data_IF_906063416132
#
_entry.id   IF_906063416132
#
_cell.length_a   1.000
_cell.length_b   1.000
_cell.length_c   1.000
_cell.angle_alpha   90.00
_cell.angle_beta   90.00
_cell.angle_gamma   90.00
#
_symmetry.space_group_name_H-M   'P 1'
#
loop_
_entity.id
_entity.type
_entity.pdbx_description
1 polymer ?
#
# COMPACT_ATOMS: atom_id res chain seq x y z
N UNK A 1 -11.51 9.88 -29.26
CA UNK A 1 -12.15 9.51 -28.59
C UNK A 1 -13.36 10.11 -28.06
N UNK A 2 -14.65 10.09 -28.32
CA UNK A 2 -15.57 11.18 -28.14
C UNK A 2 -16.08 11.14 -26.37
N UNK A 3 -15.83 12.34 -25.59
CA UNK A 3 -16.10 12.81 -24.36
C UNK A 3 -17.64 12.43 -24.51
N UNK A 4 -18.36 11.75 -23.89
CA UNK A 4 -20.26 11.69 -23.77
C UNK A 4 -20.12 12.30 -22.40
N UNK A 5 -20.92 13.35 -22.51
CA UNK A 5 -21.21 14.12 -20.89
C UNK A 5 -22.61 13.90 -21.04
N UNK A 6 -23.08 13.73 -19.55
CA UNK A 6 -24.75 13.12 -19.43
C UNK A 6 -25.29 14.56 -18.36
N UNK A 7 -25.88 15.23 -18.74
CA UNK A 7 -26.65 16.36 -17.83
C UNK A 7 -28.38 15.57 -17.19
N UNK A 8 -28.37 15.68 -16.16
CA UNK A 8 -28.15 17.08 -15.25
C UNK A 8 -29.36 16.98 -13.84
N UNK A 9 -29.22 16.23 -13.69
CA UNK A 9 -29.68 15.90 -11.85
C UNK A 9 -29.40 14.64 -11.04
N UNK A 10 -29.19 13.44 -11.98
CA UNK A 10 -28.27 12.04 -11.34
C UNK A 10 -26.70 12.75 -11.12
N UNK A 11 -26.47 14.05 -12.09
CA UNK A 11 -25.34 14.23 -11.82
C UNK A 11 -24.10 14.74 -10.66
N UNK A 12 -25.38 15.24 -9.54
CA UNK A 12 -24.73 16.16 -8.85
C UNK A 12 -24.08 14.61 -6.83
N UNK A 13 -25.40 13.70 -7.23
CA UNK A 13 -24.75 12.31 -6.38
C UNK A 13 -23.79 11.76 -7.27
N UNK A 14 -23.12 11.57 -8.38
CA UNK A 14 -22.28 11.33 -9.18
C UNK A 14 -20.82 11.46 -8.74
N UNK A 15 -21.06 13.08 -9.04
CA UNK A 15 -19.69 13.99 -8.72
C UNK A 15 -19.43 13.64 -7.09
N UNK A 16 -20.65 13.44 -6.34
CA UNK A 16 -19.69 13.07 -4.83
C UNK A 16 -19.36 12.11 -4.33
N UNK A 17 -19.84 10.91 -5.23
CA UNK A 17 -19.43 9.73 -4.90
C UNK A 17 -17.84 9.18 -5.72
N UNK A 18 -17.64 10.15 -6.77
CA UNK A 18 -16.65 10.11 -7.88
C UNK A 18 -15.22 10.56 -7.26
N UNK A 19 -15.83 12.04 -6.92
CA UNK A 19 -14.69 12.27 -5.80
C UNK A 19 -14.61 11.74 -4.37
N UNK A 20 -15.30 11.15 -4.09
CA UNK A 20 -14.79 10.17 -2.68
C UNK A 20 -14.13 8.92 -3.00
N UNK A 21 -14.45 8.42 -4.29
CA UNK A 21 -13.47 7.35 -4.71
C UNK A 21 -12.44 7.66 -5.47
N UNK A 22 -11.98 8.88 -6.29
CA UNK A 22 -11.02 9.38 -6.58
C UNK A 22 -10.10 9.62 -5.37
N UNK A 23 -10.30 10.30 -4.05
CA UNK A 23 -9.58 10.34 -3.20
C UNK A 23 -9.12 9.54 -1.81
N UNK A 24 -10.20 8.54 -2.23
CA UNK A 24 -10.01 7.15 -1.67
C UNK A 24 -8.96 6.23 -2.28
N UNK A 25 -9.13 6.31 -3.79
CA UNK A 25 -8.00 5.52 -4.72
C UNK A 25 -6.44 6.38 -4.96
N UNK A 26 -6.33 7.09 -4.29
CA UNK A 26 -5.05 8.53 -4.66
C UNK A 26 -4.50 8.92 -3.12
N UNK A 27 -5.42 8.81 -2.28
CA UNK A 27 -5.16 10.00 -0.65
C UNK A 27 -4.85 11.17 -1.23
N UNK A 28 -5.91 11.41 -2.29
CA UNK A 28 -5.83 12.86 -2.20
C UNK A 28 -4.96 13.66 -3.02
N UNK A 29 -4.68 12.65 -3.88
CA UNK A 29 -3.27 13.31 -5.25
C UNK A 29 -3.97 14.32 -5.88
N UNK A 30 -3.39 15.44 -6.52
CA UNK A 30 -3.62 16.75 -7.18
C UNK A 30 -3.91 16.06 -8.59
N UNK A 31 -4.48 16.32 -9.63
CA UNK A 31 -4.51 16.12 -11.13
C UNK A 31 -5.00 14.84 -11.30
N UNK A 32 -5.82 14.52 -10.51
CA UNK A 32 -6.11 13.04 -10.70
C UNK A 32 -7.35 12.97 -11.70
N UNK A 33 -7.25 11.83 -12.66
CA UNK A 33 -8.11 11.40 -13.74
C UNK A 33 -8.86 9.97 -13.77
N UNK A 34 -9.89 9.77 -14.29
CA UNK A 34 -10.07 8.27 -14.17
C UNK A 34 -9.63 7.71 -15.85
N UNK A 35 -9.51 6.60 -15.79
CA UNK A 35 -9.53 5.47 -16.65
C UNK A 35 -10.31 4.16 -16.44
N UNK A 36 -11.00 3.76 -17.31
CA UNK A 36 -11.73 2.83 -17.00
C UNK A 36 -11.10 1.44 -17.88
N UNK A 37 -11.28 0.38 -17.42
CA UNK A 37 -10.40 -0.90 -17.77
C UNK A 37 -11.54 -2.09 -18.23
N UNK A 38 -11.23 -2.15 -19.15
CA UNK A 38 -12.61 -3.15 -19.19
C UNK A 38 -11.71 -4.65 -19.74
N UNK A 39 -10.55 -5.15 -19.72
CA UNK A 39 -9.73 -5.84 -19.45
C UNK A 39 -8.30 -5.88 -19.47
N UNK A 40 -7.62 -6.99 -19.10
CA UNK A 40 -6.28 -6.27 -19.07
C UNK A 40 -5.01 -6.43 -19.97
N UNK A 41 -6.09 -6.45 -21.39
CA UNK A 41 -5.32 -5.78 -22.72
C UNK A 41 -5.27 -4.21 -22.71
N UNK A 42 -6.44 -3.69 -21.64
CA UNK A 42 -6.10 -2.11 -21.93
C UNK A 42 -5.05 -1.73 -20.75
N UNK A 43 -4.95 -2.99 -19.82
CA UNK A 43 -3.90 -2.35 -18.52
C UNK A 43 -2.53 -2.50 -19.72
N UNK A 44 -1.97 -3.48 -20.68
CA UNK A 44 -1.37 -3.86 -21.48
C UNK A 44 -0.92 -2.49 -22.47
N UNK A 45 -1.86 -1.94 -22.53
CA UNK A 45 -2.03 -0.63 -23.83
C UNK A 45 -1.42 0.42 -22.68
N UNK A 46 -2.27 0.91 -21.89
CA UNK A 46 -1.79 1.53 -21.03
C UNK A 46 -0.66 1.45 -20.04
N UNK A 47 -0.02 0.26 -20.21
CA UNK A 47 1.44 -0.04 -19.89
C UNK A 47 2.52 0.94 -20.96
N UNK A 48 2.35 0.48 -21.39
CA UNK A 48 3.19 0.26 -23.07
C UNK A 48 2.86 1.82 -23.39
N UNK A 49 2.15 3.05 -23.48
CA UNK A 49 1.46 4.44 -23.63
C UNK A 49 2.38 5.04 -22.42
N UNK A 50 2.38 4.40 -21.11
CA UNK A 50 3.00 5.51 -20.19
C UNK A 50 4.79 4.99 -19.96
N UNK A 51 5.23 4.35 -20.69
CA UNK A 51 6.73 3.66 -20.76
C UNK A 51 6.91 2.78 -19.50
N UNK A 52 5.40 2.47 -18.89
CA UNK A 52 5.73 1.39 -17.66
C UNK A 52 6.25 -0.23 -18.07
N UNK A 53 6.70 -0.48 -19.21
CA UNK A 53 7.57 -1.96 -20.11
C UNK A 53 8.44 -2.19 -18.88
N UNK A 54 8.39 -3.65 -19.72
CA UNK A 54 9.38 -4.68 -18.94
C UNK A 54 10.74 -4.24 -19.80
N UNK A 55 10.61 -3.62 -20.91
CA UNK A 55 12.05 -3.07 -21.37
C UNK A 55 12.87 -1.87 -21.14
N UNK A 56 12.01 -0.96 -20.59
CA UNK A 56 12.67 0.36 -19.81
C UNK A 56 13.20 0.08 -18.37
N UNK A 57 12.52 -1.02 -17.98
CA UNK A 57 12.69 -1.84 -15.93
C UNK A 57 14.10 -2.34 -16.65
N UNK A 58 14.71 -2.94 -17.50
CA UNK A 58 15.34 -3.51 -17.79
C UNK A 58 16.57 -2.46 -17.77
N UNK A 59 16.15 -2.27 -18.66
CA UNK A 59 17.06 -0.32 -19.10
C UNK A 59 17.76 0.65 -17.97
N UNK A 60 17.16 0.08 -16.63
CA UNK A 60 17.27 0.53 -15.32
C UNK A 60 16.44 1.94 -15.09
N UNK A 61 15.38 2.05 -15.79
CA UNK A 61 14.31 2.60 -15.49
C UNK A 61 13.69 2.51 -14.40
N UNK A 62 13.52 3.24 -13.10
CA UNK A 62 12.90 3.51 -11.64
C UNK A 62 11.54 4.66 -11.77
N UNK A 63 11.55 4.81 -12.40
CA UNK A 63 9.94 5.49 -12.71
C UNK A 63 8.85 4.74 -12.84
N UNK A 64 8.01 4.97 -11.57
CA UNK A 64 6.51 4.37 -11.95
C UNK A 64 5.39 5.43 -12.01
N UNK A 65 4.59 4.80 -12.89
CA UNK A 65 3.08 6.31 -12.99
C UNK A 65 2.39 6.28 -12.19
N UNK A 66 2.12 7.23 -11.85
CA UNK A 66 1.16 7.87 -10.84
C UNK A 66 -0.34 6.71 -11.31
N UNK A 67 -0.18 5.60 -10.73
CA UNK A 67 -1.28 4.49 -11.36
C UNK A 67 -1.96 3.89 -10.44
N UNK A 68 -3.81 4.17 -9.75
CA UNK A 68 -4.54 3.68 -8.57
C UNK A 68 -5.37 3.20 -9.32
N UNK A 69 -5.48 1.61 -8.51
CA UNK A 69 -6.92 0.92 -8.71
C UNK A 69 -7.51 1.48 -7.87
N UNK A 70 -9.12 1.49 -7.93
CA UNK A 70 -10.29 2.16 -7.04
C UNK A 70 -10.94 0.81 -6.60
N UNK A 71 -10.88 -0.48 -6.64
CA UNK A 71 -10.72 -1.93 -5.90
C UNK A 71 -10.01 -2.93 -7.07
N UNK A 72 -10.42 -4.12 -6.78
CA UNK A 72 -9.70 -5.73 -6.93
C UNK A 72 -11.33 -6.15 -7.35
N UNK A 73 -11.43 -5.99 -8.84
CA UNK A 73 -12.20 -6.60 -9.21
C UNK A 73 -12.51 -8.31 -9.12
N UNK A 74 -13.65 -8.88 -8.71
CA UNK A 74 -13.90 -10.38 -8.53
C UNK A 74 -13.67 -11.25 -9.98
N UNK A 75 -13.85 -10.61 -11.01
CA UNK A 75 -13.37 -11.06 -12.02
C UNK A 75 -12.14 -11.40 -12.39
N UNK A 76 -11.05 -11.13 -11.64
CA UNK A 76 -9.85 -11.29 -11.83
C UNK A 76 -8.98 -12.57 -10.77
N UNK A 77 -9.86 -13.06 -9.81
CA UNK A 77 -9.82 -14.24 -9.27
C UNK A 77 -10.53 -15.37 -10.25
N UNK A 78 -12.02 -14.92 -10.45
CA UNK A 78 -12.94 -15.87 -11.34
C UNK A 78 -12.46 -16.57 -12.68
N UNK A 79 -12.09 -15.34 -13.43
CA UNK A 79 -11.78 -15.26 -15.16
C UNK A 79 -10.53 -14.76 -15.02
N UNK A 80 -9.98 -13.86 -14.94
CA UNK A 80 -9.31 -12.89 -15.64
C UNK A 80 -7.67 -14.09 -15.36
N UNK A 81 -7.70 -14.33 -14.14
CA UNK A 81 -6.11 -14.54 -13.77
C UNK A 81 -6.22 -16.20 -14.08
N UNK A 82 -7.28 -16.65 -14.65
CA UNK A 82 -7.14 -18.43 -15.13
C UNK A 82 -7.05 -18.52 -16.65
N UNK A 83 -7.12 -17.21 -17.34
CA UNK A 83 -6.99 -17.57 -18.63
C UNK A 83 -5.77 -16.80 -19.23
N UNK A 84 -4.95 -16.02 -18.30
CA UNK A 84 -3.32 -15.58 -18.76
C UNK A 84 -2.43 -16.46 -18.16
N UNK A 85 -1.27 -16.07 -18.63
CA UNK A 85 0.12 -16.74 -18.34
C UNK A 85 0.35 -16.49 -16.85
N UNK A 86 1.20 -17.52 -16.18
CA UNK A 86 1.49 -17.11 -14.90
C UNK A 86 2.18 -15.86 -14.69
N UNK A 87 3.01 -15.31 -15.79
CA UNK A 87 4.40 -14.71 -15.86
C UNK A 87 3.16 -13.64 -16.10
N UNK A 88 2.29 -13.46 -16.87
CA UNK A 88 1.70 -12.02 -16.82
C UNK A 88 0.53 -11.76 -15.89
N UNK A 89 0.34 -12.64 -15.39
CA UNK A 89 -0.34 -12.57 -13.95
C UNK A 89 0.05 -12.09 -13.17
N UNK A 90 1.60 -12.36 -12.47
CA UNK A 90 2.40 -11.33 -12.06
C UNK A 90 3.15 -9.87 -12.38
N UNK A 91 2.99 -9.82 -13.46
CA UNK A 91 3.25 -9.16 -14.04
C UNK A 91 2.54 -7.32 -13.39
N UNK A 92 0.97 -8.19 -14.29
CA UNK A 92 0.14 -7.36 -14.28
C UNK A 92 -0.28 -7.05 -12.36
N UNK A 93 -0.02 -7.63 -11.39
CA UNK A 93 -0.52 -7.50 -10.11
C UNK A 93 0.76 -6.61 -9.35
N UNK A 94 2.06 -7.18 -9.86
CA UNK A 94 3.13 -6.09 -9.69
C UNK A 94 3.08 -4.75 -10.00
N UNK A 95 2.57 -4.61 -11.28
CA UNK A 95 2.47 -3.53 -11.86
C UNK A 95 1.69 -2.51 -11.21
N UNK A 96 0.31 -3.09 -10.92
CA UNK A 96 -1.16 -2.05 -9.85
C UNK A 96 -0.75 -1.90 -8.85
N UNK A 97 0.53 -3.24 -8.13
CA UNK A 97 0.47 -2.50 -6.86
C UNK A 97 1.92 -1.86 -6.45
N UNK A 98 2.45 -1.35 -7.33
CA UNK A 98 4.42 -1.15 -6.74
C UNK A 98 3.95 0.99 -6.98
N UNK A 99 2.81 1.10 -7.99
CA UNK A 99 2.45 2.49 -7.72
C UNK A 99 1.70 2.49 -6.31
N UNK A 100 0.93 1.52 -5.72
CA UNK A 100 0.48 2.29 -4.32
C UNK A 100 1.40 2.10 -2.91
N UNK A 101 2.22 1.47 -3.24
CA UNK A 101 3.20 0.93 -2.55
C UNK A 101 4.17 2.01 -2.36
N UNK A 102 4.63 2.98 -3.29
CA UNK A 102 4.83 4.08 -3.24
C UNK A 102 4.45 5.24 -2.81
N UNK A 103 3.03 4.93 -3.26
CA UNK A 103 2.04 6.83 -2.98
C UNK A 103 2.03 6.23 -1.23
N UNK A 104 1.90 4.76 -0.71
CA UNK A 104 1.94 5.11 0.50
C UNK A 104 3.48 5.46 1.49
N UNK A 105 4.47 5.24 1.00
CA UNK A 105 5.53 5.68 1.34
C UNK A 105 6.04 7.20 0.75
N UNK A 106 5.53 8.13 0.14
CA UNK A 106 5.45 9.34 0.11
C UNK A 106 4.78 10.09 1.05
N UNK A 107 3.92 9.34 1.43
CA UNK A 107 2.54 9.84 2.45
C UNK A 107 3.33 9.87 3.78
N UNK A 108 4.38 8.73 3.92
CA UNK A 108 4.90 8.32 5.50
C UNK A 108 6.01 9.17 5.31
N UNK A 109 6.73 9.39 4.27
CA UNK A 109 8.09 10.37 4.12
C UNK A 109 7.54 11.94 4.27
N UNK A 110 6.29 12.27 3.88
CA UNK A 110 6.17 13.45 3.64
C UNK A 110 5.73 14.10 5.93
N UNK A 111 5.13 13.04 6.39
CA UNK A 111 5.17 13.04 7.81
C UNK A 111 6.45 13.36 8.44
N UNK A 112 7.66 12.06 8.04
CA UNK A 112 8.63 12.52 8.54
C UNK A 112 9.56 13.61 8.27
N UNK A 113 9.65 13.68 7.45
CA UNK A 113 10.30 15.49 7.04
C UNK A 113 9.15 16.24 7.65
N UNK A 114 8.16 16.47 7.93
CA UNK A 114 7.55 17.18 8.78
C UNK A 114 8.15 17.07 10.10
N UNK A 115 7.86 15.78 10.99
CA UNK A 115 9.03 15.41 12.10
C UNK A 115 9.89 16.18 12.23
N UNK A 116 10.69 15.90 11.14
CA UNK A 116 12.01 16.16 11.29
C UNK A 116 12.15 17.87 11.46
N UNK A 117 11.46 18.81 10.39
CA UNK A 117 11.13 20.50 10.89
C UNK A 117 10.85 20.64 12.22
N UNK A 118 10.03 19.96 12.52
CA UNK A 118 9.36 20.27 13.87
C UNK A 118 10.35 19.61 14.48
N UNK A 119 11.19 18.46 15.10
CA UNK A 119 12.32 18.50 15.63
C UNK A 119 13.72 19.86 16.14
N UNK A 120 13.44 20.63 15.08
CA UNK A 120 14.44 22.17 15.20
C UNK A 120 13.88 23.00 15.50
N UNK A 121 12.50 23.11 15.90
CA UNK A 121 12.00 24.15 16.70
C UNK A 121 11.92 24.27 18.09
N UNK A 122 11.68 24.99 18.85
CA UNK A 122 11.62 25.38 20.36
C UNK A 122 10.37 25.31 21.06
N UNK A 123 9.22 25.92 19.60
CA UNK A 123 7.69 25.42 20.36
C UNK A 123 7.41 25.55 19.04
N UNK A 124 5.80 24.59 19.10
CA UNK A 124 4.56 24.62 17.94
C UNK A 124 3.68 25.76 18.70
N UNK A 125 3.45 25.92 17.04
CA UNK A 125 1.89 26.44 16.89
C UNK A 125 0.75 25.44 17.81
N UNK A 126 -0.21 26.09 17.60
CA UNK A 126 -1.81 25.01 17.89
C UNK A 126 -2.14 24.09 16.51
N UNK A 127 -2.20 24.66 15.50
CA UNK A 127 -2.26 23.09 14.17
C UNK A 127 -0.63 22.46 14.28
N UNK A 128 0.29 22.47 14.73
CA UNK A 128 1.72 21.85 14.87
C UNK A 128 1.32 21.01 16.24
N UNK A 129 0.51 21.22 16.67
CA UNK A 129 0.63 20.90 18.13
C UNK A 129 -0.52 19.51 18.03
N UNK A 130 -1.91 20.07 17.31
CA UNK A 130 -2.58 19.04 17.14
C UNK A 130 -2.35 18.22 16.04
N UNK A 131 -1.84 18.68 15.42
CA UNK A 131 -1.18 17.36 14.09
C UNK A 131 -0.01 16.62 14.61
N UNK A 132 0.87 17.03 15.63
CA UNK A 132 1.92 15.76 16.11
C UNK A 132 1.37 14.97 17.21
N UNK A 133 -0.32 15.35 18.02
CA UNK A 133 -1.16 14.73 18.42
C UNK A 133 -1.41 13.73 17.83
N UNK A 134 -1.86 14.00 16.60
CA UNK A 134 -2.84 13.05 16.35
C UNK A 134 -2.00 12.27 15.34
N UNK A 135 -0.69 12.38 14.89
CA UNK A 135 0.27 11.43 14.69
C UNK A 135 1.03 10.58 15.29
N UNK A 136 1.15 10.94 16.97
CA UNK A 136 1.48 10.55 17.85
C UNK A 136 0.51 9.09 18.31
N UNK A 137 -0.74 9.24 18.06
CA UNK A 137 -2.17 8.84 18.44
C UNK A 137 -2.00 7.54 16.94
N UNK A 138 -1.84 8.07 16.31
CA UNK A 138 -2.35 7.50 14.92
C UNK A 138 -0.51 6.07 14.88
N UNK A 139 0.50 6.30 15.36
CA UNK A 139 1.55 5.42 15.44
C UNK A 139 1.48 5.07 17.24
N UNK A 140 0.44 5.12 17.69
CA UNK A 140 0.56 4.53 19.25
C UNK A 140 1.82 5.09 19.70
N UNK A 141 2.22 5.49 19.89
CA UNK A 141 2.96 6.74 20.99
C UNK A 141 3.06 7.57 21.94
N UNK A 142 2.67 6.94 23.07
CA UNK A 142 2.38 7.92 24.17
C UNK A 142 2.77 9.52 24.67
N UNK A 143 1.66 10.31 24.86
CA UNK A 143 1.88 11.49 24.94
C UNK A 143 2.10 11.66 26.29
N UNK A 144 1.31 11.37 27.22
CA UNK A 144 1.45 11.38 28.96
C UNK A 144 2.10 13.17 29.33
N UNK A 145 3.09 12.67 30.22
CA UNK A 145 4.18 13.61 30.64
C UNK A 145 5.44 13.74 30.12
N UNK A 146 5.59 13.23 28.58
CA UNK A 146 6.61 13.61 27.70
C UNK A 146 6.82 14.55 27.21
N UNK A 147 7.79 14.89 27.24
CA UNK A 147 8.74 15.89 25.97
C UNK A 147 8.37 15.94 24.59
N UNK A 148 8.16 17.20 24.19
CA UNK A 148 7.84 17.86 22.80
C UNK A 148 8.90 16.49 22.05
N UNK A 149 10.14 16.90 21.94
CA UNK A 149 11.75 16.10 21.81
C UNK A 149 11.04 14.71 21.90
N UNK A 150 10.82 13.97 23.27
CA UNK A 150 10.76 13.05 23.08
C UNK A 150 9.67 12.35 22.29
N UNK A 151 8.54 12.39 22.06
CA UNK A 151 7.75 12.48 21.26
C UNK A 151 8.12 12.12 19.88
N UNK A 152 8.24 13.54 19.49
CA UNK A 152 9.15 13.57 18.01
C UNK A 152 10.42 12.28 17.66
N UNK A 153 11.02 12.46 18.90
CA UNK A 153 12.03 11.15 18.78
C UNK A 153 11.32 9.45 18.43
N UNK A 154 10.01 9.70 19.28
CA UNK A 154 9.65 8.35 19.33
C UNK A 154 8.87 7.75 18.31
N UNK A 155 8.41 9.27 17.50
CA UNK A 155 7.10 9.05 15.85
C UNK A 155 8.66 8.54 14.87
N UNK A 156 9.66 9.45 14.96
CA UNK A 156 11.20 9.17 14.15
C UNK A 156 11.34 7.71 13.98
N UNK A 157 11.22 7.29 15.28
CA UNK A 157 11.32 5.84 14.88
C UNK A 157 10.36 4.45 14.12
N UNK A 158 9.10 5.44 13.98
CA UNK A 158 7.45 4.43 13.88
C UNK A 158 7.58 4.99 12.24
N UNK A 159 7.35 6.78 12.25
CA UNK A 159 7.39 7.18 11.04
C UNK A 159 8.14 6.95 9.35
N UNK A 160 8.66 5.92 9.13
CA UNK A 160 9.24 5.57 8.17
C UNK A 160 9.01 4.87 7.45
N UNK A 161 9.34 4.43 5.67
CA UNK A 161 9.12 3.52 4.82
C UNK A 161 9.13 2.23 4.48
N UNK A 162 8.57 1.37 4.12
CA UNK A 162 8.62 0.04 3.52
C UNK A 162 9.59 -0.27 2.66
N UNK A 163 10.32 -1.35 2.46
CA UNK A 163 10.89 -1.14 1.25
C UNK A 163 9.93 -2.09 0.40
N UNK A 164 9.52 -1.15 -0.94
CA UNK A 164 8.81 -2.19 -1.80
C UNK A 164 9.01 -3.55 -2.11
N UNK A 165 9.92 -4.23 -2.83
CA UNK A 165 10.28 -5.56 -2.70
C UNK A 165 9.98 -6.66 -1.71
N UNK A 166 9.55 -6.14 -0.42
CA UNK A 166 9.10 -6.43 0.57
C UNK A 166 7.18 -6.92 0.89
N UNK A 167 6.55 -5.47 0.25
CA UNK A 167 5.26 -4.97 0.67
C UNK A 167 5.05 -5.95 -0.39
N UNK A 168 5.85 -5.92 -1.64
CA UNK A 168 4.73 -6.77 -2.72
C UNK A 168 4.86 -8.18 -2.75
N UNK A 169 6.35 -8.69 -2.08
CA UNK A 169 5.73 -10.19 -1.61
C UNK A 169 5.23 -10.63 -0.97
N UNK A 170 5.03 -9.39 0.78
CA UNK A 170 3.84 -10.33 1.65
C UNK A 170 2.19 -10.14 0.88
N UNK A 171 2.22 -8.84 -0.10
CA UNK A 171 0.90 -8.95 -0.64
C UNK A 171 0.69 -10.42 -1.68
N UNK A 172 1.60 -10.35 -2.22
CA UNK A 172 1.34 -12.35 -3.10
C UNK A 172 1.23 -12.56 -2.30
N UNK A 173 1.49 -13.07 -1.49
CA UNK A 173 1.66 -14.19 -0.44
C UNK A 173 0.31 -14.16 -0.08
N UNK A 174 -0.07 -12.95 0.85
CA UNK A 174 -1.43 -12.56 1.65
C UNK A 174 -2.45 -12.67 0.79
N UNK A 175 -2.19 -12.38 -0.20
CA UNK A 175 -3.60 -12.45 -1.30
C UNK A 175 -4.09 -13.23 -2.37
N UNK A 176 -2.74 -14.62 -2.03
CA UNK A 176 -2.47 -15.08 -3.40
C UNK A 176 -2.52 -14.31 -5.10
N UNK A 177 -1.75 -13.44 -4.73
CA UNK A 177 -1.75 -12.59 -6.21
C UNK A 177 -2.64 -12.15 -6.92
N UNK A 178 -3.77 -11.30 -5.55
CA UNK A 178 -4.92 -10.36 -5.74
C UNK A 178 -6.41 -11.68 -5.97
N UNK A 179 -6.02 -13.07 -6.06
CA UNK A 179 -7.32 -14.28 -6.02
C UNK A 179 -8.09 -14.27 -4.59
N UNK A 180 -8.02 -13.62 -3.54
CA UNK A 180 -8.13 -13.81 -2.37
C UNK A 180 -9.60 -13.17 -2.25
N UNK A 181 -10.69 -14.00 -2.38
CA UNK A 181 -11.96 -13.64 -1.59
C UNK A 181 -11.82 -12.18 -0.93
N UNK A 182 -10.99 -12.03 -0.11
CA UNK A 182 -10.81 -10.67 0.71
C UNK A 182 -9.93 -9.82 0.12
N UNK A 183 -9.29 -10.29 -0.94
CA UNK A 183 -8.56 -9.04 -1.90
C UNK A 183 -10.19 -8.20 -2.67
N UNK A 184 -10.61 -9.05 -3.47
CA UNK A 184 -12.01 -8.68 -4.41
C UNK A 184 -13.00 -8.31 -3.44
N UNK A 185 -13.82 -8.88 -2.73
CA UNK A 185 -14.96 -8.65 -1.47
C UNK A 185 -14.46 -7.06 -0.63
N UNK A 186 -13.29 -7.17 -0.05
CA UNK A 186 -12.95 -5.55 0.78
C UNK A 186 -11.72 -5.07 0.50
N UNK A 187 -10.75 -5.33 -0.59
CA UNK A 187 -10.03 -4.14 -0.70
C UNK A 187 -8.46 -4.88 0.04
N UNK A 188 -8.61 -6.03 0.82
CA UNK A 188 -7.73 -6.95 1.90
C UNK A 188 -6.36 -7.48 1.03
N UNK A 189 -5.53 -6.72 0.65
CA UNK A 189 -4.09 -7.43 0.18
C UNK A 189 -3.33 -8.19 1.29
N UNK A 190 -3.55 -8.07 2.83
CA UNK A 190 -2.55 -8.00 3.74
C UNK A 190 -3.20 -9.18 5.10
N UNK A 191 -4.59 -9.84 4.79
CA UNK A 191 -5.25 -10.44 5.46
C UNK A 191 -5.80 -9.85 7.16
N UNK A 192 -5.46 -8.81 7.06
CA UNK A 192 -5.19 -8.20 8.36
C UNK A 192 -6.57 -8.23 9.23
N UNK A 193 -6.36 -8.80 10.87
CA UNK A 193 -8.03 -8.62 11.53
C UNK A 193 -8.58 -7.53 12.05
N UNK A 194 -9.67 -7.19 12.10
CA UNK A 194 -10.36 -5.84 12.63
C UNK A 194 -11.45 -6.75 13.64
N UNK A 195 -11.68 -6.55 15.24
CA UNK A 195 -12.74 -6.99 16.18
C UNK A 195 -13.96 -6.38 16.52
N UNK A 196 -13.64 -4.09 15.61
CA UNK A 196 -14.59 -3.57 15.87
C UNK A 196 -14.80 -2.93 14.67
N UNK A 197 -14.37 -2.83 13.82
CA UNK A 197 -14.47 -2.37 12.63
C UNK A 197 -14.64 -2.63 11.26
N UNK A 198 -15.28 -2.57 10.35
CA UNK A 198 -15.53 -3.15 9.09
C UNK A 198 -15.27 -4.36 8.82
N UNK A 199 -15.53 -5.33 8.31
CA UNK A 199 -14.77 -6.51 8.16
C UNK A 199 -15.85 -7.45 7.26
N UNK A 200 -14.76 -8.86 6.90
CA UNK A 200 -15.68 -10.00 6.31
C UNK A 200 -15.21 -10.81 7.23
N UNK A 201 -16.37 -11.70 7.33
CA UNK A 201 -16.44 -12.62 8.07
C UNK A 201 -15.23 -14.17 7.48
N UNK A 202 -14.29 -14.34 7.95
CA UNK A 202 -14.07 -15.80 7.40
C UNK A 202 -14.85 -16.90 7.40
N UNK A 203 -15.34 -17.92 6.41
CA UNK A 203 -16.21 -19.02 6.04
C UNK A 203 -16.12 -19.93 7.64
N UNK A 204 -14.80 -20.24 7.26
CA UNK A 204 -14.47 -21.00 8.25
C UNK A 204 -13.70 -20.39 8.96
N UNK A 205 -14.34 -20.02 10.94
CA UNK A 205 -13.82 -19.28 11.74
C UNK A 205 -12.63 -20.57 12.38
N UNK A 206 -11.17 -20.41 13.06
CA UNK A 206 -10.38 -20.65 14.18
C UNK A 206 -11.03 -20.97 14.76
N UNK A 207 -11.76 -22.30 15.47
CA UNK A 207 -11.70 -22.40 17.04
C UNK A 207 -11.03 -21.24 18.04
N UNK A 208 -12.01 -21.30 18.85
CA UNK A 208 -11.30 -20.32 20.09
C UNK A 208 -10.21 -19.01 19.82
N UNK A 209 -10.54 -18.81 18.46
CA UNK A 209 -9.92 -17.18 18.17
C UNK A 209 -10.91 -16.01 18.37
N UNK A 210 -12.69 -16.29 19.06
CA UNK A 210 -13.67 -15.32 19.11
C UNK A 210 -13.95 -14.53 17.27
N UNK A 211 -14.78 -13.37 17.60
CA UNK A 211 -15.58 -12.92 16.65
C UNK A 211 -14.86 -12.26 15.60
N UNK A 212 -13.55 -12.96 15.07
CA UNK A 212 -12.64 -11.75 14.10
C UNK A 212 -12.98 -11.71 12.97
N UNK A 213 -13.10 -10.75 12.15
CA UNK A 213 -13.01 -10.49 10.66
C UNK A 213 -11.96 -9.64 10.47
N UNK A 214 -12.11 -10.29 8.49
CA UNK A 214 -10.89 -9.58 7.97
C UNK A 214 -11.40 -8.61 7.71
N UNK A 215 -10.30 -7.42 7.92
CA UNK A 215 -10.65 -5.49 7.60
C UNK A 215 -10.77 -5.66 6.01
N UNK A 216 -12.19 -5.05 5.82
CA UNK A 216 -11.94 -3.86 4.45
C UNK A 216 -11.84 -2.69 4.62
N UNK A 217 -11.31 -2.46 3.10
CA UNK A 217 -10.92 -0.97 3.18
C UNK A 217 -11.81 -0.48 1.55
N UNK A 218 -11.92 1.33 1.49
CA UNK A 218 -12.40 1.56 0.31
C UNK A 218 -11.33 1.64 -0.70
N UNK A 219 -10.57 1.41 -0.60
CA UNK A 219 -9.43 1.11 -1.66
C UNK A 219 -8.65 0.16 -1.37
N UNK A 220 -7.26 -0.45 -2.16
CA UNK A 220 -6.57 -1.10 -2.10
C UNK A 220 -5.14 -0.07 -1.73
N UNK A 221 -5.31 1.09 -1.86
CA UNK A 221 -4.24 1.98 -1.27
C UNK A 221 -4.23 1.87 0.36
N UNK A 222 -5.56 1.74 0.83
CA UNK A 222 -6.03 1.66 2.40
C UNK A 222 -5.60 0.64 2.56
N UNK A 223 -5.35 -0.12 2.06
CA UNK A 223 -5.33 -1.66 2.22
C UNK A 223 -3.59 -1.94 3.13
N UNK A 224 -3.03 -0.95 1.58
CA UNK A 224 -1.39 -0.75 1.84
C UNK A 224 -0.81 0.31 2.76
N UNK A 225 -1.37 0.81 3.05
CA UNK A 225 -1.45 1.81 4.51
C UNK A 225 -1.73 1.54 5.71
N UNK A 226 -2.66 0.66 5.56
CA UNK A 226 -2.56 -0.21 7.24
C UNK A 226 -2.18 -1.05 7.08
N UNK A 227 -1.61 -2.09 6.50
CA UNK A 227 -0.37 -2.91 6.51
C UNK A 227 0.98 -2.14 7.27
N UNK A 228 1.41 -1.14 6.39
CA UNK A 228 2.38 -0.06 6.79
C UNK A 228 2.50 0.27 8.05
N UNK A 229 1.39 0.83 8.12
CA UNK A 229 0.81 1.35 9.78
C UNK A 229 0.69 0.25 10.23
N UNK A 230 0.67 -1.10 10.98
CA UNK A 230 0.84 -2.34 11.47
C UNK A 230 2.51 -2.54 11.75
N UNK A 231 3.13 -2.61 10.45
CA UNK A 231 4.96 -2.81 11.00
C UNK A 231 5.22 -1.46 10.96
N UNK A 232 4.60 -0.17 11.19
CA UNK A 232 5.40 0.48 11.82
C UNK A 232 4.98 0.96 13.50
N UNK A 233 3.64 0.23 13.89
CA UNK A 233 3.30 0.72 15.14
C UNK A 233 3.18 -0.70 16.51
N UNK A 234 2.94 -1.74 15.73
CA UNK A 234 3.00 -3.21 16.37
C UNK A 234 4.13 -3.58 17.27
N UNK A 235 4.00 -3.76 18.31
CA UNK A 235 4.91 -4.08 19.44
C UNK A 235 6.11 -5.33 18.97
N UNK A 236 5.32 -6.18 18.41
CA UNK A 236 5.71 -7.48 17.64
C UNK A 236 6.91 -7.11 16.40
N UNK A 237 6.40 -6.13 15.51
CA UNK A 237 7.46 -5.42 14.95
C UNK A 237 8.59 -4.62 15.25
N UNK A 238 8.80 -4.23 16.38
CA UNK A 238 9.94 -3.61 17.42
C UNK A 238 11.42 -3.96 16.50
N UNK A 239 11.90 -5.47 16.47
CA UNK A 239 12.49 -5.42 15.50
C UNK A 239 12.89 -5.10 14.26
N UNK A 240 11.78 -5.32 13.53
CA UNK A 240 11.67 -4.46 12.05
C UNK A 240 12.29 -2.72 12.19
N UNK A 241 11.53 -2.43 13.01
CA UNK A 241 11.90 -0.36 13.45
C UNK A 241 13.34 -0.12 13.96
N UNK A 242 13.90 -0.98 14.93
CA UNK A 242 14.99 -0.76 15.07
C UNK A 242 16.08 -1.29 14.15
N UNK A 243 15.78 -2.24 13.19
CA UNK A 243 16.93 -2.48 12.27
C UNK A 243 16.68 -1.50 11.28
N UNK A 244 15.70 -1.39 10.82
CA UNK A 244 15.49 0.28 9.74
C UNK A 244 16.16 1.74 10.15
N UNK A 245 16.45 1.10 11.45
CA UNK A 245 16.80 3.00 12.21
C UNK A 245 18.23 2.63 11.91
N UNK A 246 18.84 1.35 12.40
CA UNK A 246 20.49 0.98 12.41
C UNK A 246 20.85 1.45 10.87
N UNK A 247 19.61 0.77 9.75
CA UNK A 247 20.48 1.19 8.52
C UNK A 247 20.15 2.60 8.12
N UNK A 248 19.05 3.55 8.77
CA UNK A 248 19.43 4.76 8.09
C UNK A 248 20.41 5.40 8.81
N UNK A 249 20.69 4.75 10.11
CA UNK A 249 21.79 5.93 10.68
C UNK A 249 22.94 5.55 10.24
N UNK A 250 23.04 4.83 9.32
CA UNK A 250 24.59 4.06 9.17
C UNK A 250 24.46 4.98 7.26
N UNK A 251 23.59 5.21 6.38
CA UNK A 251 23.04 5.56 5.34
C UNK A 251 23.14 4.44 4.19
N UNK A 252 22.44 3.24 5.23
CA UNK A 252 22.70 2.24 3.90
C UNK A 252 21.05 1.94 3.59
N UNK A 253 20.68 1.54 2.01
CA UNK A 253 19.71 1.18 1.99
C UNK A 253 19.00 -0.13 2.62
N UNK A 254 17.88 0.31 3.79
CA UNK A 254 17.20 -1.20 4.06
C UNK A 254 16.46 -1.91 3.24
N UNK A 255 16.85 -2.71 2.44
CA UNK A 255 16.02 -3.55 1.20
C UNK A 255 15.27 -4.43 1.72
N UNK A 256 14.36 -5.03 1.25
CA UNK A 256 13.26 -6.14 1.56
C UNK A 256 13.87 -7.69 1.48
N UNK A 257 14.90 -7.93 1.45
CA UNK A 257 15.30 -9.38 1.68
C UNK A 257 15.97 -9.17 3.33
N UNK A 258 16.86 -7.86 3.67
CA UNK A 258 17.02 -7.49 5.21
C UNK A 258 15.57 -7.36 5.77
N UNK A 259 14.79 -6.78 5.50
CA UNK A 259 13.55 -6.55 6.42
C UNK A 259 12.54 -7.62 6.00
N UNK A 260 12.84 -8.73 5.56
CA UNK A 260 12.11 -9.61 5.84
C UNK A 260 12.76 -10.77 6.91
N UNK A 261 13.80 -10.65 7.26
CA UNK A 261 14.46 -11.12 8.75
C UNK A 261 14.07 -10.62 9.72
N UNK A 262 12.95 -10.07 9.54
CA UNK A 262 12.61 -9.30 10.81
C UNK A 262 11.05 -9.91 11.35
N UNK A 263 10.83 -10.48 10.25
CA UNK A 263 9.43 -10.99 10.11
C UNK A 263 8.56 -12.15 10.98
N UNK A 264 9.27 -12.76 11.33
CA UNK A 264 9.67 -14.17 12.18
C UNK A 264 8.30 -14.10 12.91
N UNK A 265 7.77 -13.23 13.36
CA UNK A 265 6.34 -12.68 14.41
C UNK A 265 4.88 -12.52 13.18
N UNK A 266 5.24 -12.27 12.07
CA UNK A 266 4.38 -12.08 11.66
C UNK A 266 3.46 -13.07 11.00
N UNK A 267 4.08 -14.32 10.78
CA UNK A 267 2.93 -15.64 10.43
C UNK A 267 3.67 -16.81 11.47
N UNK A 268 2.50 -17.42 11.86
CA UNK A 268 2.57 -18.69 12.66
C UNK A 268 3.64 -19.58 12.36
N UNK A 269 3.81 -19.19 10.63
CA UNK A 269 4.90 -20.06 10.15
C UNK A 269 6.50 -19.69 10.40
N UNK A 270 6.94 -18.51 11.50
CA UNK A 270 7.81 -18.24 11.76
C UNK A 270 8.86 -17.81 10.85
N UNK A 271 9.96 -18.53 10.61
CA UNK A 271 11.08 -19.14 9.50
C UNK A 271 10.95 -19.32 8.60
N UNK A 272 9.97 -20.44 8.39
CA UNK A 272 9.26 -20.52 7.12
C UNK A 272 8.79 -19.63 6.07
N UNK A 273 8.17 -18.88 7.14
CA UNK A 273 7.77 -17.25 6.39
C UNK A 273 8.29 -16.65 5.78
N UNK A 274 9.74 -16.26 6.39
CA UNK A 274 10.89 -15.24 5.93
C UNK A 274 11.53 -15.85 4.90
N UNK A 275 11.65 -17.09 4.88
CA UNK A 275 12.01 -18.03 3.50
C UNK A 275 11.23 -18.26 2.47
N UNK A 276 10.23 -18.13 2.40
CA UNK A 276 9.11 -17.69 0.95
C UNK A 276 8.72 -16.15 0.70
N UNK A 277 9.26 -15.13 1.50
CA UNK A 277 9.23 -14.12 1.39
C UNK A 277 10.84 -13.91 0.31
N UNK A 278 11.82 -14.36 1.09
CA UNK A 278 13.18 -14.16 0.40
C UNK A 278 13.19 -15.07 -1.08
N UNK A 279 12.11 -15.93 -1.16
CA UNK A 279 11.59 -16.59 -2.71
C UNK A 279 11.41 -15.87 -3.42
N UNK A 280 10.25 -15.62 -2.87
CA UNK A 280 9.58 -14.31 -3.73
C UNK A 280 9.91 -13.14 -4.39
N UNK A 281 10.70 -12.54 -3.34
CA UNK A 281 11.59 -11.14 -3.90
C UNK A 281 12.35 -11.69 -4.88
N UNK A 282 12.89 -12.73 -4.85
CA UNK A 282 14.66 -13.23 -5.78
C UNK A 282 14.04 -14.22 -6.86
N UNK A 283 12.53 -14.63 -6.67
CA UNK A 283 12.24 -15.25 -8.29
C UNK A 283 11.70 -14.41 -8.82
N UNK A 284 11.11 -13.08 -8.29
CA UNK A 284 10.45 -12.29 -9.41
C UNK A 284 11.15 -11.16 -9.56
N UNK A 285 12.93 -10.97 -9.15
CA UNK A 285 13.36 -9.72 -9.27
C UNK A 285 12.78 -8.98 -8.95
N UNK A 286 12.29 -8.17 -7.06
CA UNK A 286 11.54 -7.49 -6.67
C UNK A 286 12.98 -6.19 -6.30
N UNK A 287 13.93 -6.40 -6.23
CA UNK A 287 15.17 -5.73 -5.59
C UNK A 287 14.91 -4.56 -5.94
N UNK A 288 14.88 -4.19 -7.32
CA UNK A 288 14.66 -3.15 -8.23
C UNK A 288 14.19 -2.55 -7.91
N UNK A 289 12.56 -2.68 -7.27
CA UNK A 289 11.40 -2.09 -6.68
C UNK A 289 12.19 -1.24 -5.52
N UNK A 290 12.87 -1.87 -4.53
CA UNK A 290 13.33 -0.50 -3.66
C UNK A 290 13.93 0.65 -3.87
N UNK A 291 14.26 0.80 -4.61
CA UNK A 291 14.89 2.35 -5.66
C UNK A 291 13.83 3.17 -6.45
N UNK A 292 13.02 2.48 -6.41
CA UNK A 292 11.62 2.55 -7.25
C UNK A 292 11.17 4.51 -7.11
N UNK A 293 10.35 4.92 -7.78
CA UNK A 293 10.27 6.05 -7.04
C UNK A 293 9.03 6.84 -8.48
N UNK A 294 7.75 7.32 -7.74
CA UNK A 294 6.46 7.76 -8.34
C UNK A 294 7.15 8.98 -9.74
N UNK A 295 6.65 9.17 -10.82
CA UNK A 295 7.15 10.41 -11.70
C UNK A 295 6.61 11.13 -11.43
N UNK A 296 6.65 12.39 -12.08
CA UNK A 296 6.01 13.55 -12.14
C UNK A 296 5.41 13.71 -13.14
N UNK A 297 3.99 12.87 -13.43
CA UNK A 297 2.95 12.89 -13.95
C UNK A 297 1.35 13.05 -13.70
N UNK A 298 0.47 13.56 -13.91
CA UNK A 298 -1.05 13.31 -13.53
C UNK A 298 -1.56 12.33 -13.17
N UNK A 299 -2.04 11.72 -11.76
CA UNK A 299 -2.05 10.71 -11.21
C UNK A 299 -3.90 9.86 -12.12
N UNK A 300 -3.58 8.55 -12.17
CA UNK A 300 -4.24 7.81 -13.35
C UNK A 300 -5.48 6.93 -11.79
N UNK A 301 -6.41 6.83 -11.92
CA UNK A 301 -7.19 5.85 -11.07
C UNK A 301 -7.88 5.57 -11.99
N UNK A 302 -7.60 4.48 -12.10
CA UNK A 302 -8.15 2.64 -12.48
C UNK A 302 -9.71 2.41 -12.07
N UNK A 303 -10.64 2.22 -13.01
CA UNK A 303 -11.62 2.03 -13.17
C UNK A 303 -12.07 0.46 -13.58
N UNK A 304 -12.00 -1.08 -12.46
CA UNK A 304 -12.04 -2.25 -13.22
C UNK A 304 -13.15 -2.46 -13.68
N UNK A 305 -13.64 -3.19 -14.19
CA UNK A 305 -14.85 -3.17 -14.67
C UNK A 305 -15.15 -5.19 -13.88
N UNK A 306 -16.46 -4.62 -13.31
CA UNK A 306 -16.94 -5.91 -12.32
C UNK A 306 -17.69 -7.10 -13.18
N UNK A 307 -18.16 -6.67 -14.36
CA UNK A 307 -19.06 -7.64 -15.49
C UNK A 307 -18.46 -8.05 -16.46
N UNK A 308 -18.69 -9.19 -17.03
CA UNK A 308 -20.15 -10.19 -17.23
C UNK A 308 -20.00 -11.76 -17.19
#
# INVERSE_FOLDING_TARGET
MKLILCTGLLVLSFFADAKDLLDDASDGENNTQYFFVNGYQDLLRLFGDLGYTKEAWLEGDRGIPRLYIADIPQRWSSHTSQKITVDLKKRLFFRLLLPLVLRSNEIILNDRKKLLRLAEQKSLNTEQQQWLTQTAQAYDVAEGDTSQSAVINQLLKRVDTLPPSLVLAQAAEESGWGTSRFAFAGNALFGQWTWSGEGIAPQNRRSGKGDYKIASFASPLQSVQAHARNLNTHHAYRPFRERRKSYREQNRPFDGSSAAETLTRYSERGPAYVKTLHSLIEFNNLQGTDTATLMSSPALVLMLQHSE
#
